data_IF_421407675177
#
_entry.id   IF_421407675177
#
_cell.length_a   1.000
_cell.length_b   1.000
_cell.length_c   1.000
_cell.angle_alpha   90.00
_cell.angle_beta   90.00
_cell.angle_gamma   90.00
#
_symmetry.space_group_name_H-M   'P 1'
#
loop_
_entity.id
_entity.type
_entity.pdbx_description
1 polymer ?
#
# COMPACT_ATOMS: atom_id res chain seq x y z
N UNK A 1 -14.07 17.14 21.27
CA UNK A 1 -14.51 16.56 19.92
C UNK A 1 -13.62 15.24 19.55
N UNK A 2 -13.72 14.00 19.63
CA UNK A 2 -13.05 13.32 18.83
C UNK A 2 -13.48 12.98 17.94
N UNK A 3 -12.85 13.26 16.61
CA UNK A 3 -13.01 12.89 15.02
C UNK A 3 -13.10 11.31 15.03
N UNK A 4 -13.03 10.58 15.75
CA UNK A 4 -13.20 9.18 15.89
C UNK A 4 -14.33 8.86 16.41
N UNK A 5 -15.40 9.99 16.74
CA UNK A 5 -16.46 9.72 16.92
C UNK A 5 -17.77 9.77 16.00
N UNK A 6 -17.42 10.25 15.04
CA UNK A 6 -18.35 10.78 14.26
C UNK A 6 -17.92 9.68 12.91
N UNK A 7 -19.52 9.52 12.52
CA UNK A 7 -19.15 8.39 11.50
C UNK A 7 -19.06 9.00 10.26
N UNK A 8 -18.64 9.93 9.79
CA UNK A 8 -18.26 10.93 8.84
C UNK A 8 -16.73 11.09 9.03
N UNK A 9 -15.81 10.69 9.97
CA UNK A 9 -14.50 11.81 9.96
C UNK A 9 -13.66 10.71 10.25
N UNK A 10 -14.57 9.50 10.88
CA UNK A 10 -13.53 8.49 11.81
C UNK A 10 -12.62 7.66 11.16
N UNK A 11 -13.15 7.30 9.48
CA UNK A 11 -12.37 6.77 8.48
C UNK A 11 -11.35 7.50 7.80
N UNK A 12 -11.35 8.94 7.82
CA UNK A 12 -9.84 10.01 7.42
C UNK A 12 -8.90 10.16 8.97
N UNK A 13 -9.74 9.65 9.68
CA UNK A 13 -9.08 9.83 11.26
C UNK A 13 -7.78 8.60 11.39
N UNK A 14 -8.19 7.27 11.05
CA UNK A 14 -7.54 6.17 10.33
C UNK A 14 -6.53 6.50 9.12
N UNK A 15 -7.08 6.55 8.17
CA UNK A 15 -6.53 7.19 6.81
C UNK A 15 -4.95 7.97 7.15
N UNK A 16 -5.49 9.08 8.00
CA UNK A 16 -4.09 9.98 8.38
C UNK A 16 -2.95 9.08 9.41
N UNK A 17 -3.62 8.51 10.46
CA UNK A 17 -2.72 7.44 11.52
C UNK A 17 -2.03 6.49 10.60
N UNK A 18 -2.59 6.11 9.61
CA UNK A 18 -2.25 4.74 8.55
C UNK A 18 -1.12 5.32 7.63
N UNK A 19 -1.19 7.17 7.44
CA UNK A 19 -0.22 7.27 6.36
C UNK A 19 1.08 8.09 7.12
N UNK A 20 1.19 7.93 8.34
CA UNK A 20 2.73 8.29 9.35
C UNK A 20 3.31 7.20 8.60
N UNK A 21 3.45 5.90 9.28
CA UNK A 21 4.41 4.95 8.93
C UNK A 21 4.47 4.56 7.55
N UNK A 22 3.49 5.15 6.53
CA UNK A 22 3.52 4.47 4.96
C UNK A 22 4.21 5.51 4.55
N UNK A 23 4.37 6.89 4.70
CA UNK A 23 5.01 7.82 4.01
C UNK A 23 6.66 7.63 4.26
N UNK A 24 6.97 7.22 5.68
CA UNK A 24 8.08 6.97 6.23
C UNK A 24 8.73 5.71 5.37
N UNK A 25 7.86 4.72 4.96
CA UNK A 25 8.45 3.12 4.50
C UNK A 25 8.75 3.74 2.98
N UNK A 26 7.56 4.64 2.35
CA UNK A 26 7.52 4.98 0.90
C UNK A 26 9.29 5.77 0.48
N UNK A 27 9.33 6.97 1.91
CA UNK A 27 10.67 7.59 1.72
C UNK A 27 12.00 6.85 1.59
N UNK A 28 11.92 6.15 2.49
CA UNK A 28 13.05 5.01 2.63
C UNK A 28 13.55 4.00 0.95
N UNK A 29 12.17 3.68 0.38
CA UNK A 29 11.89 2.76 -0.57
C UNK A 29 12.34 4.02 -1.92
N UNK A 30 12.02 4.99 -1.92
CA UNK A 30 12.36 6.23 -3.04
C UNK A 30 13.89 6.72 -2.80
N UNK A 31 14.38 7.00 -1.73
CA UNK A 31 15.58 7.25 -1.02
C UNK A 31 16.22 5.91 -1.87
N UNK A 32 16.27 5.21 -1.11
CA UNK A 32 17.32 3.55 -2.18
C UNK A 32 16.99 3.67 -3.29
N UNK A 33 15.83 3.77 -4.09
CA UNK A 33 16.07 4.06 -5.24
C UNK A 33 16.33 4.59 -6.10
N UNK A 34 16.67 6.10 -5.75
CA UNK A 34 17.22 7.31 -6.00
C UNK A 34 18.86 6.73 -6.08
N UNK A 35 19.63 6.16 -5.14
CA UNK A 35 20.70 5.80 -4.85
C UNK A 35 20.81 5.02 -5.61
N UNK A 36 20.33 3.89 -6.26
CA UNK A 36 20.76 2.62 -7.20
C UNK A 36 20.34 3.71 -9.04
N UNK A 37 19.97 5.14 -9.14
CA UNK A 37 19.73 5.28 -10.24
C UNK A 37 21.67 5.23 -10.80
N UNK A 38 21.10 4.64 -11.98
CA UNK A 38 22.41 4.59 -13.20
C UNK A 38 22.99 6.02 -13.17
N UNK A 39 23.80 6.40 -12.81
CA UNK A 39 24.87 7.80 -12.95
C UNK A 39 25.21 8.05 -14.39
N UNK A 40 25.29 7.01 -15.27
CA UNK A 40 26.06 7.47 -16.50
C UNK A 40 24.58 8.20 -17.23
N UNK A 41 23.38 7.12 -17.10
CA UNK A 41 22.26 8.10 -17.42
C UNK A 41 21.97 8.97 -17.54
N UNK A 42 22.03 9.78 -16.28
CA UNK A 42 21.83 11.02 -15.59
C UNK A 42 23.20 12.02 -16.45
N UNK A 43 24.08 11.26 -16.57
CA UNK A 43 25.17 12.71 -16.88
C UNK A 43 25.30 12.28 -18.39
N UNK A 44 25.16 11.39 -19.22
CA UNK A 44 24.43 11.95 -20.51
C UNK A 44 23.10 12.32 -20.52
N UNK A 45 22.77 12.20 -20.15
CA UNK A 45 21.36 13.22 -20.24
C UNK A 45 21.41 14.16 -19.80
N UNK A 46 22.38 15.11 -19.04
CA UNK A 46 22.78 16.73 -18.74
C UNK A 46 23.25 17.05 -19.72
N UNK A 47 24.36 16.33 -20.65
CA UNK A 47 25.16 16.60 -22.09
C UNK A 47 24.30 16.78 -23.10
N UNK A 48 22.93 16.20 -23.18
CA UNK A 48 22.34 15.98 -24.20
C UNK A 48 21.28 17.22 -23.51
N UNK A 49 21.33 18.08 -22.49
CA UNK A 49 20.86 19.32 -22.41
C UNK A 49 19.41 19.12 -21.46
N UNK A 50 19.02 18.40 -21.01
CA UNK A 50 18.19 17.75 -19.72
C UNK A 50 18.38 17.99 -18.75
N UNK A 51 17.19 19.03 -18.04
CA UNK A 51 17.74 20.28 -16.79
C UNK A 51 15.93 20.11 -16.55
N UNK A 52 16.20 20.19 -15.08
CA UNK A 52 15.15 20.09 -14.12
C UNK A 52 13.91 19.27 -14.38
N UNK A 53 12.83 20.03 -14.83
CA UNK A 53 11.40 18.60 -15.06
C UNK A 53 11.42 17.63 -15.82
N UNK A 54 12.12 18.26 -17.10
CA UNK A 54 12.36 17.64 -18.01
C UNK A 54 13.58 16.25 -17.85
N UNK A 55 14.16 16.74 -16.84
CA UNK A 55 15.16 15.30 -16.81
C UNK A 55 14.48 14.42 -15.30
N UNK A 56 13.60 14.79 -14.54
CA UNK A 56 12.68 14.18 -13.48
C UNK A 56 11.71 12.90 -14.60
N UNK A 57 11.15 13.43 -15.05
CA UNK A 57 9.78 13.09 -15.49
C UNK A 57 10.41 11.68 -16.60
N UNK A 58 11.23 12.36 -17.19
CA UNK A 58 11.29 11.67 -18.84
C UNK A 58 12.80 10.81 -18.38
N UNK A 59 13.51 10.77 -17.28
CA UNK A 59 14.69 10.00 -17.33
C UNK A 59 14.74 9.50 -15.78
N UNK A 60 14.68 9.99 -14.74
CA UNK A 60 14.55 10.07 -13.10
C UNK A 60 13.32 8.81 -12.81
N UNK A 61 12.13 9.79 -13.31
CA UNK A 61 10.69 8.54 -13.13
C UNK A 61 10.87 7.42 -13.68
N UNK A 62 11.02 7.22 -14.39
CA UNK A 62 10.86 5.84 -15.33
C UNK A 62 12.27 4.74 -14.60
N UNK A 63 12.96 5.29 -14.49
CA UNK A 63 14.22 4.55 -13.50
C UNK A 63 13.20 3.89 -12.33
N UNK A 64 12.92 4.77 -11.66
CA UNK A 64 12.27 4.57 -10.33
C UNK A 64 10.89 3.68 -10.14
N UNK A 65 10.75 3.35 -11.61
CA UNK A 65 9.52 2.43 -11.63
C UNK A 65 9.38 1.30 -10.92
N UNK A 66 10.60 0.92 -10.75
CA UNK A 66 10.89 -0.91 -9.96
C UNK A 66 10.56 -0.70 -8.81
N UNK A 67 11.07 0.87 -7.59
CA UNK A 67 10.71 1.07 -6.62
C UNK A 67 9.15 1.72 -6.13
N UNK A 68 8.86 2.41 -7.36
CA UNK A 68 7.23 3.10 -7.43
C UNK A 68 5.76 1.47 -7.55
N UNK A 69 6.67 0.62 -7.68
CA UNK A 69 5.86 -0.54 -8.15
C UNK A 69 5.76 -1.82 -6.99
N UNK A 70 7.01 -1.97 -6.16
CA UNK A 70 6.81 -2.23 -4.52
C UNK A 70 6.19 -1.32 -4.12
N UNK A 71 6.14 0.10 -3.86
CA UNK A 71 5.82 0.84 -2.62
C UNK A 71 4.18 0.44 -2.81
N UNK A 72 3.75 0.68 -4.28
CA UNK A 72 2.10 0.21 -4.28
C UNK A 72 1.73 -1.23 -3.73
N UNK A 73 2.57 -2.28 -3.77
CA UNK A 73 2.23 -3.49 -3.85
C UNK A 73 1.98 -3.34 -2.19
N UNK A 74 3.27 -2.98 -1.52
CA UNK A 74 3.10 -3.28 0.19
C UNK A 74 1.92 -2.48 0.64
N UNK A 75 1.95 -0.93 -0.24
CA UNK A 75 0.19 0.05 0.74
C UNK A 75 -0.56 -0.64 0.75
N UNK A 76 -0.89 -1.72 -0.54
CA UNK A 76 -2.64 -2.21 -1.08
C UNK A 76 -2.26 -3.23 -0.25
N UNK A 77 -1.26 -4.41 0.16
CA UNK A 77 -1.42 -5.21 0.75
C UNK A 77 -1.47 -4.55 2.70
N UNK A 78 -1.19 -4.17 3.01
CA UNK A 78 -1.12 -3.14 4.10
C UNK A 78 -2.26 -2.79 5.01
N UNK A 79 -3.17 -2.20 3.40
CA UNK A 79 -4.29 -1.65 3.73
C UNK A 79 -5.18 -2.85 3.77
N UNK A 80 -4.89 -3.79 3.03
CA UNK A 80 -6.28 -5.46 3.18
C UNK A 80 -5.84 -5.92 4.36
N UNK A 81 -4.95 -5.52 4.88
CA UNK A 81 -4.58 -6.44 6.35
C UNK A 81 -4.38 -5.48 7.47
N UNK A 82 -5.01 -4.36 7.51
CA UNK A 82 -4.97 -3.07 8.70
C UNK A 82 -6.04 -3.51 9.62
N UNK A 83 -5.99 -4.38 10.52
CA UNK A 83 -6.72 -5.08 11.45
C UNK A 83 -5.81 -3.88 12.80
N UNK A 84 -5.00 -3.89 12.89
CA UNK A 84 -4.68 -3.23 14.49
C UNK A 84 -4.67 -1.60 14.51
N UNK A 85 -4.87 -0.71 13.24
CA UNK A 85 -5.33 0.54 13.84
C UNK A 85 -6.85 0.54 13.74
N UNK A 86 -7.70 -0.08 13.33
CA UNK A 86 -8.79 -0.30 13.38
C UNK A 86 -9.25 -1.00 14.64
N UNK A 87 -8.69 -2.08 15.48
CA UNK A 87 -9.10 -2.54 16.05
C UNK A 87 -8.76 -1.89 17.42
N UNK A 88 -7.51 -1.25 17.89
CA UNK A 88 -6.87 0.26 18.64
C UNK A 88 -7.67 1.26 18.53
N UNK A 89 -7.75 1.74 16.95
CA UNK A 89 -8.56 3.30 17.19
C UNK A 89 -9.95 3.38 17.53
N UNK A 90 -10.83 2.46 16.61
CA UNK A 90 -12.07 2.47 16.72
C UNK A 90 -12.81 1.17 16.80
N UNK A 91 -12.29 -0.09 17.02
CA UNK A 91 -12.48 -1.07 17.20
C UNK A 91 -14.30 -1.31 16.14
N UNK A 92 -14.02 -0.50 15.11
CA UNK A 92 -14.99 -0.64 13.76
C UNK A 92 -16.15 0.48 14.14
N UNK A 93 -16.08 1.01 15.39
CA UNK A 93 -17.02 2.33 15.19
C UNK A 93 -17.02 3.27 14.89
N UNK A 94 -17.31 4.98 14.71
CA UNK A 94 -19.21 4.46 15.34
C UNK A 94 -19.74 3.60 14.03
N UNK A 95 -20.80 2.77 14.42
CA UNK A 95 -22.02 1.95 13.88
C UNK A 95 -21.39 1.27 12.63
N UNK A 96 -20.15 0.38 13.04
CA UNK A 96 -19.29 -0.22 12.07
C UNK A 96 -18.81 0.11 10.60
N UNK A 97 -18.42 2.06 10.86
CA UNK A 97 -18.36 2.46 9.56
C UNK A 97 -16.75 2.23 9.02
N UNK A 98 -15.83 1.99 10.42
CA UNK A 98 -14.67 1.77 10.01
C UNK A 98 -14.25 0.23 10.17
N UNK A 99 -15.18 -0.53 9.89
CA UNK A 99 -15.09 -1.96 9.84
C UNK A 99 -14.39 -2.30 8.96
N UNK A 100 -13.45 -2.95 8.89
CA UNK A 100 -12.78 -3.56 7.31
C UNK A 100 -12.28 -5.33 8.15
N UNK A 101 -12.46 -6.15 6.38
CA UNK A 101 -12.64 -7.61 6.26
C UNK A 101 -11.42 -7.95 7.84
N UNK A 102 -10.32 -7.36 7.54
CA UNK A 102 -9.54 -8.51 8.77
C UNK A 102 -10.38 -8.06 9.68
N UNK A 103 -10.25 -7.00 10.17
CA UNK A 103 -11.15 -6.81 11.68
C UNK A 103 -12.81 -7.86 12.01
N UNK A 104 -13.48 -7.54 10.82
CA UNK A 104 -14.46 -8.42 11.42
C UNK A 104 -14.41 -9.76 11.21
N UNK A 105 -13.61 -10.60 10.52
CA UNK A 105 -13.10 -11.71 10.46
C UNK A 105 -12.77 -12.32 11.93
N UNK A 106 -11.79 -11.48 12.77
CA UNK A 106 -11.49 -11.66 14.20
C UNK A 106 -12.72 -11.34 15.33
N UNK A 107 -13.30 -10.25 14.73
CA UNK A 107 -14.42 -9.83 15.62
C UNK A 107 -15.54 -11.11 15.72
N UNK A 108 -15.98 -11.59 15.08
CA UNK A 108 -16.63 -12.81 14.67
C UNK A 108 -16.09 -14.24 14.84
N UNK A 109 -15.08 -14.50 14.84
CA UNK A 109 -14.42 -15.53 14.89
C UNK A 109 -14.16 -15.73 16.56
N UNK A 110 -13.55 -14.69 17.16
CA UNK A 110 -12.57 -14.80 18.78
C UNK A 110 -13.71 -14.20 19.33
N UNK A 111 -14.47 -12.82 19.17
CA UNK A 111 -15.01 -11.93 20.36
C UNK A 111 -16.50 -13.03 19.87
N UNK A 112 -17.28 -13.15 19.47
CA UNK A 112 -18.88 -13.46 18.56
C UNK A 112 -18.54 -15.26 18.94
N UNK A 113 -17.45 -15.73 18.99
CA UNK A 113 -17.93 -17.02 18.38
C UNK A 113 -17.69 -18.01 17.80
N UNK A 114 -18.06 -17.01 16.45
CA UNK A 114 -18.58 -17.83 15.38
C UNK A 114 -17.35 -18.38 14.11
N UNK A 115 -16.68 -19.19 14.64
CA UNK A 115 -15.30 -19.67 13.89
C UNK A 115 -15.84 -19.80 12.76
N UNK A 116 -16.69 -20.23 11.92
CA UNK A 116 -17.54 -20.85 10.65
C UNK A 116 -17.52 -19.44 10.28
N UNK A 117 -18.24 -18.52 10.64
CA UNK A 117 -18.35 -17.29 9.84
C UNK A 117 -17.02 -16.56 9.55
N UNK A 118 -15.71 -16.59 10.65
CA UNK A 118 -14.64 -15.79 10.87
C UNK A 118 -13.62 -16.85 9.77
N UNK A 119 -14.05 -17.79 9.82
CA UNK A 119 -12.94 -18.87 8.83
C UNK A 119 -13.37 -18.19 7.37
N UNK A 120 -14.73 -18.17 7.13
CA UNK A 120 -15.45 -18.00 5.62
C UNK A 120 -14.74 -15.94 5.35
N UNK A 121 -14.62 -15.49 6.28
CA UNK A 121 -14.13 -13.89 5.51
C UNK A 121 -12.89 -14.21 5.71
N UNK A 122 -12.16 -14.87 6.58
CA UNK A 122 -10.38 -15.45 5.90
C UNK A 122 -10.12 -15.61 4.75
N UNK A 123 -10.95 -16.81 4.52
CA UNK A 123 -10.79 -17.57 3.27
C UNK A 123 -11.20 -16.39 2.16
N UNK A 124 -12.10 -15.61 2.05
CA UNK A 124 -12.62 -14.06 1.25
C UNK A 124 -11.39 -13.67 0.99
N UNK A 125 -10.74 -13.40 2.60
CA UNK A 125 -9.59 -12.21 2.49
C UNK A 125 -8.26 -13.02 1.74
N UNK A 126 -7.82 -14.26 2.25
CA UNK A 126 -6.90 -14.12 1.32
C UNK A 126 -7.12 -14.92 -0.01
N UNK A 127 -8.23 -15.08 -0.78
CA UNK A 127 -8.48 -15.26 -2.07
C UNK A 127 -8.45 -13.73 -2.21
N UNK A 128 -8.74 -12.77 -1.88
CA UNK A 128 -8.52 -11.32 -2.59
C UNK A 128 -6.94 -10.92 -2.79
N UNK A 129 -6.22 -11.17 -1.77
CA UNK A 129 -4.97 -11.36 -1.49
C UNK A 129 -4.08 -12.06 -2.50
N UNK A 130 -4.27 -13.54 -2.78
CA UNK A 130 -3.90 -13.93 -3.60
C UNK A 130 -3.90 -13.82 -5.25
N UNK A 131 -5.38 -13.31 -5.87
CA UNK A 131 -5.71 -12.44 -7.00
C UNK A 131 -4.83 -11.57 -7.14
N UNK A 132 -4.69 -10.69 -6.01
CA UNK A 132 -3.57 -9.19 -6.07
C UNK A 132 -2.33 -9.74 -6.44
N UNK A 133 -1.96 -10.49 -5.64
CA UNK A 133 -0.74 -11.66 -5.80
C UNK A 133 0.20 -11.78 -7.37
N UNK A 134 -0.91 -12.56 -7.60
CA UNK A 134 -0.76 -13.67 -8.82
C UNK A 134 -0.60 -12.14 -9.91
N UNK A 135 -2.05 -11.25 -9.70
CA UNK A 135 -2.12 -10.41 -11.02
C UNK A 135 -0.68 -9.06 -10.66
N UNK A 136 -0.15 -9.23 -9.69
CA UNK A 136 0.80 -8.41 -9.62
C UNK A 136 2.27 -9.45 -10.18
N UNK A 137 2.47 -10.42 -9.80
CA UNK A 137 3.91 -11.16 -10.61
C UNK A 137 3.49 -11.81 -12.12
N UNK A 138 2.17 -11.51 -12.28
CA UNK A 138 2.48 -11.52 -14.26
C UNK A 138 2.57 -10.21 -14.39
N UNK A 139 2.73 -9.04 -13.92
CA UNK A 139 2.92 -7.71 -14.20
C UNK A 139 4.00 -7.30 -14.11
N UNK A 140 4.77 -7.61 -13.51
CA UNK A 140 6.33 -8.24 -13.20
C UNK A 140 7.11 -8.74 -14.06
N UNK A 141 6.47 -9.76 -14.49
CA UNK A 141 7.11 -10.91 -15.44
C UNK A 141 7.09 -10.00 -17.01
N UNK A 142 5.94 -9.37 -17.20
CA UNK A 142 5.69 -8.96 -18.20
C UNK A 142 6.83 -7.71 -18.73
N UNK A 143 6.64 -7.12 -17.68
CA UNK A 143 7.79 -5.64 -17.59
C UNK A 143 9.19 -6.15 -17.73
N UNK A 144 9.60 -7.66 -16.80
CA UNK A 144 10.83 -8.36 -17.93
C UNK A 144 10.79 -8.48 -18.86
N UNK A 145 10.22 -9.25 -19.34
CA UNK A 145 10.10 -9.82 -20.72
C UNK A 145 10.49 -8.59 -21.72
N UNK A 146 10.29 -7.21 -21.26
CA UNK A 146 10.37 -6.16 -22.29
C UNK A 146 11.28 -5.31 -22.88
N UNK A 147 12.28 -5.91 -21.93
CA UNK A 147 13.44 -5.32 -21.46
C UNK A 147 14.82 -5.67 -22.08
N UNK A 148 14.35 -7.30 -22.71
CA UNK A 148 15.22 -7.98 -23.60
C UNK A 148 14.56 -7.85 -24.60
#
# INVERSE_FOLDING_TARGET
MALLSDENFANYGIIAAALWPQIAYCLILYITGLAALNKDIIESAKIDGARGWGMFWNIILPQLRPATFIAVVVSVLGALRSFDLVAIMTQGGPWGSTTVLAYEMVEQAIFNYRMGYGAALATILFLILDVYIVWFLIRVWKNEKGRL
#
